data_IF_033041885684
#
_entry.id   IF_033041885684
#
_cell.length_a   1.000
_cell.length_b   1.000
_cell.length_c   1.000
_cell.angle_alpha   90.00
_cell.angle_beta   90.00
_cell.angle_gamma   90.00
#
_symmetry.space_group_name_H-M   'P 1'
#
loop_
_entity.id
_entity.type
_entity.pdbx_description
1 polymer ?
#
# COMPACT_ATOMS: atom_id res chain seq x y z
N UNK A 1 12.66 26.23 26.95
CA UNK A 1 12.02 26.90 25.34
C UNK A 1 12.46 25.49 24.50
N UNK A 2 11.27 24.98 24.17
CA UNK A 2 10.83 23.95 23.36
C UNK A 2 11.40 24.74 21.45
N UNK A 3 12.41 24.14 20.67
CA UNK A 3 12.16 24.76 19.04
C UNK A 3 11.17 24.86 18.78
N UNK A 4 10.42 25.73 17.70
CA UNK A 4 9.27 25.79 16.84
C UNK A 4 9.48 24.81 16.26
N UNK A 5 8.38 23.40 16.08
CA UNK A 5 8.32 22.68 14.62
C UNK A 5 8.35 23.28 13.49
N UNK A 6 9.37 23.16 13.15
CA UNK A 6 9.50 23.81 11.94
C UNK A 6 9.61 23.10 11.17
N UNK A 7 8.04 23.41 10.34
CA UNK A 7 6.97 22.81 9.77
C UNK A 7 7.89 23.05 8.15
N UNK A 8 8.81 21.72 7.74
CA UNK A 8 9.38 22.27 5.96
C UNK A 8 8.15 22.10 5.13
N UNK A 9 7.69 22.90 4.00
CA UNK A 9 6.92 22.20 3.12
C UNK A 9 8.22 21.65 2.05
N UNK A 10 7.16 20.12 1.26
CA UNK A 10 7.94 19.33 0.29
C UNK A 10 6.87 19.09 -0.67
N UNK A 11 7.23 19.13 -1.44
CA UNK A 11 6.37 18.78 -2.68
C UNK A 11 6.64 17.60 -3.03
N UNK A 12 5.46 16.91 -2.94
CA UNK A 12 5.39 15.87 -2.84
C UNK A 12 3.93 14.76 -3.70
N UNK A 13 4.26 13.86 -4.56
CA UNK A 13 3.12 13.13 -5.21
C UNK A 13 2.64 11.98 -4.29
N UNK A 14 1.14 11.65 -4.11
CA UNK A 14 0.99 10.67 -3.04
C UNK A 14 -0.16 10.03 -4.12
N UNK A 15 0.16 8.65 -4.09
CA UNK A 15 -0.66 7.39 -4.40
C UNK A 15 -1.39 6.58 -3.27
N UNK A 16 -2.69 6.34 -4.30
CA UNK A 16 -3.67 5.51 -3.75
C UNK A 16 -3.76 4.57 -4.26
N UNK A 17 -3.61 3.23 -4.11
CA UNK A 17 -3.96 1.96 -4.78
C UNK A 17 -4.78 0.86 -3.92
N UNK A 18 -6.01 0.37 -4.41
CA UNK A 18 -6.24 -0.82 -3.95
C UNK A 18 -6.69 -1.88 -5.00
N UNK A 19 -6.52 -2.95 -4.16
CA UNK A 19 -6.89 -4.27 -5.13
C UNK A 19 -8.58 -4.88 -5.14
N UNK A 20 -9.29 -4.20 -6.63
CA UNK A 20 -10.51 -4.59 -6.41
C UNK A 20 -10.67 -6.24 -6.14
N UNK A 21 -11.85 -6.40 -5.98
CA UNK A 21 -12.36 -7.72 -6.13
C UNK A 21 -11.65 -8.70 -4.71
N UNK A 22 -11.41 -8.17 -3.74
CA UNK A 22 -10.46 -8.57 -2.24
C UNK A 22 -11.97 -9.52 -1.81
N UNK A 23 -13.41 -8.92 -1.52
CA UNK A 23 -14.22 -8.94 -0.94
C UNK A 23 -14.48 -10.54 -1.03
N UNK A 24 -14.82 -11.19 -2.82
CA UNK A 24 -15.72 -11.68 -2.93
C UNK A 24 -14.16 -13.14 -3.02
N UNK A 25 -13.05 -12.67 -3.57
CA UNK A 25 -12.04 -13.10 -3.06
C UNK A 25 -11.90 -14.28 -2.03
N UNK A 26 -12.12 -13.55 -0.58
CA UNK A 26 -12.09 -14.08 0.27
C UNK A 26 -13.31 -15.03 0.45
N UNK A 27 -14.87 -14.92 0.01
CA UNK A 27 -15.77 -15.45 -0.03
C UNK A 27 -15.52 -16.70 -0.37
N UNK A 28 -14.79 -16.73 -1.80
CA UNK A 28 -14.59 -18.21 -2.92
C UNK A 28 -13.72 -18.86 -2.25
N UNK A 29 -12.20 -18.33 -1.81
CA UNK A 29 -11.43 -18.92 -1.62
C UNK A 29 -10.68 -19.36 0.00
N UNK A 30 -11.59 -19.19 0.98
CA UNK A 30 -11.18 -18.58 1.98
C UNK A 30 -9.89 -17.72 2.81
N UNK A 31 -9.98 -17.35 4.18
CA UNK A 31 -9.24 -16.47 4.22
C UNK A 31 -7.55 -16.42 4.04
N UNK A 32 -7.17 -17.76 4.07
CA UNK A 32 -5.14 -17.87 4.30
C UNK A 32 -5.30 -17.94 2.45
N UNK A 33 -5.69 -18.48 1.40
CA UNK A 33 -5.38 -18.19 0.19
C UNK A 33 -5.77 -16.83 -0.54
N UNK A 34 -6.93 -16.03 0.06
CA UNK A 34 -7.06 -14.76 -0.51
C UNK A 34 -5.51 -13.98 0.30
N UNK A 35 -5.41 -13.95 1.09
CA UNK A 35 -4.46 -13.39 1.94
C UNK A 35 -3.05 -13.43 1.09
N UNK A 36 -2.49 -14.99 0.67
CA UNK A 36 -1.44 -15.09 -0.09
C UNK A 36 -1.76 -14.15 -1.83
N UNK A 37 -2.76 -14.56 -2.24
CA UNK A 37 -3.17 -13.92 -3.24
C UNK A 37 -2.90 -12.37 -3.44
N UNK A 38 -3.72 -11.74 -2.37
CA UNK A 38 -3.55 -10.25 -1.96
C UNK A 38 -2.06 -9.74 -1.62
N UNK A 39 -1.69 -10.57 -1.08
CA UNK A 39 -0.30 -10.52 -0.51
C UNK A 39 0.79 -10.63 -1.64
N UNK A 40 0.49 -11.16 -2.94
CA UNK A 40 1.42 -11.71 -4.22
C UNK A 40 1.18 -10.23 -5.02
N UNK A 41 -0.35 -9.42 -4.92
CA UNK A 41 -0.24 -8.92 -5.84
C UNK A 41 0.44 -7.13 -4.81
N UNK A 42 -0.04 -6.82 -3.83
CA UNK A 42 0.99 -6.01 -3.23
C UNK A 42 2.36 -5.85 -3.47
N UNK A 43 2.64 -7.25 -3.22
CA UNK A 43 4.36 -7.26 -3.11
C UNK A 43 4.95 -6.96 -4.92
N UNK A 44 3.80 -7.09 -5.90
CA UNK A 44 4.13 -6.51 -7.33
C UNK A 44 3.51 -5.04 -7.61
N UNK A 45 2.83 -4.35 -6.27
CA UNK A 45 2.84 -3.05 -6.84
C UNK A 45 3.68 -2.43 -5.61
N UNK A 46 4.47 -2.92 -4.73
CA UNK A 46 5.66 -2.56 -3.90
C UNK A 46 7.11 -2.45 -5.17
N UNK A 47 7.29 -3.30 -5.94
CA UNK A 47 8.08 -3.61 -6.41
C UNK A 47 8.22 -2.34 -7.85
N UNK A 48 7.54 -2.34 -8.12
CA UNK A 48 6.82 -1.03 -9.20
C UNK A 48 7.19 -0.08 -8.60
N UNK A 49 6.44 0.64 -7.43
CA UNK A 49 6.71 1.32 -6.74
C UNK A 49 8.55 2.00 -6.44
N UNK A 50 8.96 0.88 -5.97
CA UNK A 50 10.68 0.87 -5.93
C UNK A 50 11.10 1.28 -6.88
N UNK A 51 11.13 0.27 -8.31
CA UNK A 51 11.64 0.74 -9.35
C UNK A 51 11.06 1.81 -10.13
N UNK A 52 10.08 2.62 -9.58
CA UNK A 52 10.35 4.07 -10.34
C UNK A 52 10.48 5.19 -9.04
N UNK A 53 11.36 4.86 -7.94
CA UNK A 53 11.55 5.77 -7.36
C UNK A 53 11.30 6.51 -6.25
N UNK A 54 9.16 5.55 -6.14
CA UNK A 54 8.79 5.80 -5.00
C UNK A 54 9.06 4.85 -3.39
N UNK A 55 8.56 5.54 -2.28
CA UNK A 55 8.39 4.29 -1.31
C UNK A 55 6.91 4.27 -1.05
N UNK A 56 6.71 3.07 -0.22
CA UNK A 56 4.75 2.83 0.27
C UNK A 56 5.33 3.45 1.52
N UNK A 57 4.40 4.39 1.99
CA UNK A 57 4.20 4.27 3.11
C UNK A 57 3.63 3.89 4.24
N UNK A 58 2.28 3.32 3.40
CA UNK A 58 1.65 2.53 4.47
C UNK A 58 0.73 1.16 3.60
N UNK A 59 0.84 0.13 4.05
CA UNK A 59 -0.52 -1.07 3.23
C UNK A 59 -1.48 -0.77 4.95
N UNK A 60 -2.54 -1.23 4.45
CA UNK A 60 -3.98 -1.84 4.92
C UNK A 60 -4.52 -2.97 4.06
N UNK A 61 -4.42 -4.37 4.30
CA UNK A 61 -4.60 -5.23 3.98
C UNK A 61 -5.01 -5.51 2.55
N UNK A 62 -5.73 -5.10 1.26
CA UNK A 62 -5.80 -4.97 0.07
C UNK A 62 -5.37 -3.56 -0.73
N UNK A 63 -4.51 -2.37 0.52
CA UNK A 63 -4.59 -1.01 -0.46
C UNK A 63 -3.17 -1.05 -0.07
N UNK A 64 -2.57 0.17 -0.60
CA UNK A 64 -1.28 1.01 -0.42
C UNK A 64 -1.18 1.90 -1.24
#
# INVERSE_FOLDING_TARGET
MSEPDTQIEHTATILFADVCGSTPLFEETGNWTAFEVIGSALDRHTDIIRDCGGVVIRSKGDDL
#
